data_IF_932360429830
#
_entry.id   IF_932360429830
#
_cell.length_a   1.000
_cell.length_b   1.000
_cell.length_c   1.000
_cell.angle_alpha   90.00
_cell.angle_beta   90.00
_cell.angle_gamma   90.00
#
_symmetry.space_group_name_H-M   'P 1'
#
loop_
_entity.id
_entity.type
_entity.pdbx_description
1 polymer ?
#
# COMPACT_ATOMS: atom_id res chain seq x y z
N UNK A 1 18.66 -8.19 4.38
CA UNK A 1 17.97 -8.78 5.57
C UNK A 1 16.11 -8.98 5.85
N UNK A 2 15.55 -9.42 4.62
CA UNK A 2 14.53 -9.32 5.34
C UNK A 2 14.01 -10.73 4.93
N UNK A 3 14.91 -11.81 4.96
CA UNK A 3 14.37 -12.98 4.23
C UNK A 3 13.83 -14.04 5.45
N UNK A 4 14.31 -13.44 6.44
CA UNK A 4 13.60 -14.38 7.95
C UNK A 4 12.25 -13.76 8.42
N UNK A 5 12.25 -12.36 7.76
CA UNK A 5 11.00 -11.66 8.55
C UNK A 5 9.55 -12.77 8.47
N UNK A 6 8.50 -12.66 9.48
CA UNK A 6 7.26 -12.82 9.18
C UNK A 6 6.55 -11.75 10.02
N UNK A 7 5.64 -11.54 9.43
CA UNK A 7 4.42 -10.33 9.76
C UNK A 7 2.78 -10.60 9.18
N UNK A 8 2.34 -10.59 9.68
CA UNK A 8 0.71 -9.98 9.67
C UNK A 8 0.38 -8.88 8.61
N UNK A 9 1.13 -7.63 8.95
CA UNK A 9 1.27 -6.86 7.59
C UNK A 9 2.77 -5.93 7.30
N UNK A 10 2.38 -5.89 5.84
CA UNK A 10 3.66 -5.72 4.56
C UNK A 10 2.82 -4.34 3.55
N UNK A 11 3.73 -3.36 3.75
CA UNK A 11 3.75 -2.56 2.41
C UNK A 11 4.51 -2.86 1.10
N UNK A 12 4.20 -3.53 -0.27
CA UNK A 12 4.70 -3.13 -1.14
C UNK A 12 4.64 -2.12 -1.48
N UNK A 13 6.30 -1.77 -2.16
CA UNK A 13 5.78 0.09 -3.05
C UNK A 13 7.11 -0.31 -4.19
N UNK A 14 6.56 -0.20 -5.63
CA UNK A 14 7.66 0.14 -6.96
C UNK A 14 6.45 0.34 -7.87
N UNK A 15 7.50 0.57 -8.89
CA UNK A 15 6.85 1.24 -10.03
C UNK A 15 6.09 0.27 -10.93
N UNK A 16 5.44 1.30 -11.67
CA UNK A 16 4.24 0.33 -12.18
C UNK A 16 5.12 -0.53 -13.58
N UNK A 17 5.99 -0.14 -14.22
CA UNK A 17 6.71 -0.72 -15.44
C UNK A 17 7.22 -2.11 -14.58
N UNK A 18 8.04 -1.93 -13.38
CA UNK A 18 8.44 -3.51 -12.69
C UNK A 18 7.55 -4.28 -12.57
N UNK A 19 6.36 -3.83 -12.15
CA UNK A 19 5.30 -4.41 -12.31
C UNK A 19 4.97 -5.63 -13.36
N UNK A 20 4.67 -4.66 -14.39
CA UNK A 20 4.08 -4.78 -15.68
C UNK A 20 5.66 -5.77 -16.04
N UNK A 21 6.74 -5.64 -15.98
CA UNK A 21 7.86 -6.69 -16.82
C UNK A 21 7.99 -7.74 -16.11
N UNK A 22 7.56 -7.97 -14.46
CA UNK A 22 7.61 -8.99 -13.44
C UNK A 22 6.04 -9.49 -13.83
N UNK A 23 5.49 -9.39 -14.61
CA UNK A 23 3.77 -9.92 -15.44
C UNK A 23 2.78 -9.94 -14.38
N UNK A 24 2.90 -8.76 -13.75
CA UNK A 24 2.07 -8.75 -12.52
C UNK A 24 1.32 -7.59 -13.26
N UNK A 25 -0.40 -7.62 -13.30
CA UNK A 25 -1.22 -6.85 -13.32
C UNK A 25 -1.08 -5.70 -13.00
N UNK A 26 -1.25 -4.60 -13.84
CA UNK A 26 -1.28 -3.04 -13.10
C UNK A 26 -2.70 -1.79 -13.82
N UNK A 27 -3.47 -3.03 -14.02
CA UNK A 27 -4.79 -2.51 -14.09
C UNK A 27 -5.23 -2.31 -13.06
N UNK A 28 -6.17 -1.70 -12.33
CA UNK A 28 -6.74 -1.76 -11.01
C UNK A 28 -7.48 -2.57 -10.83
N UNK A 29 -8.54 -3.12 -11.41
CA UNK A 29 -9.49 -4.32 -10.97
C UNK A 29 -8.70 -5.65 -11.61
N UNK A 30 -7.56 -5.87 -12.89
CA UNK A 30 -7.09 -6.83 -12.70
C UNK A 30 -6.28 -7.38 -11.67
N UNK A 31 -5.16 -6.24 -10.82
CA UNK A 31 -4.47 -6.17 -9.46
C UNK A 31 -5.19 -6.69 -8.54
N UNK A 32 -6.09 -6.20 -8.29
CA UNK A 32 -7.34 -6.28 -6.96
C UNK A 32 -7.46 -7.64 -7.20
N UNK A 33 -8.10 -8.18 -8.46
CA UNK A 33 -8.09 -10.14 -8.48
C UNK A 33 -6.95 -10.83 -8.15
N UNK A 34 -5.84 -10.50 -8.79
CA UNK A 34 -4.24 -10.63 -8.65
C UNK A 34 -4.13 -10.92 -7.12
N UNK A 35 -4.08 -9.92 -6.03
CA UNK A 35 -4.31 -9.76 -4.72
C UNK A 35 -4.70 -11.08 -3.92
N UNK A 36 -6.44 -11.06 -4.83
CA UNK A 36 -7.12 -11.69 -3.63
C UNK A 36 -7.08 -13.20 -4.40
N UNK A 37 -6.51 -13.69 -5.37
CA UNK A 37 -5.91 -14.70 -5.96
C UNK A 37 -5.10 -15.34 -5.54
N UNK A 38 -3.87 -14.86 -5.70
CA UNK A 38 -2.15 -15.16 -5.44
C UNK A 38 -2.31 -14.91 -4.25
N UNK A 39 -2.17 -13.26 -3.96
CA UNK A 39 -1.87 -13.46 -2.49
C UNK A 39 -2.68 -13.27 -1.25
N UNK A 40 -3.85 -13.21 -1.02
CA UNK A 40 -5.19 -14.15 -0.18
C UNK A 40 -4.68 -13.34 0.86
N UNK A 41 -4.34 -11.84 0.88
CA UNK A 41 -4.62 -11.12 2.78
C UNK A 41 -5.74 -11.50 2.79
N UNK A 42 -6.08 -11.22 3.92
CA UNK A 42 -7.53 -10.88 5.01
C UNK A 42 -7.97 -9.32 4.63
N UNK A 43 -7.14 -8.71 4.26
CA UNK A 43 -7.84 -7.57 3.92
C UNK A 43 -6.56 -6.38 3.29
N UNK A 44 -6.99 -6.03 2.03
CA UNK A 44 -6.13 -5.01 1.46
C UNK A 44 -6.04 -3.78 0.95
N UNK A 45 -5.44 -2.22 0.74
CA UNK A 45 -5.56 -1.23 0.44
C UNK A 45 -4.41 -1.07 -0.87
N UNK A 46 -4.69 -0.74 -1.75
CA UNK A 46 -3.85 0.26 -2.53
C UNK A 46 -3.97 1.40 -3.52
N UNK A 47 -3.16 2.22 -4.19
CA UNK A 47 -3.02 3.32 -4.85
C UNK A 47 -2.31 3.72 -5.70
N UNK A 48 -2.37 3.95 -6.67
CA UNK A 48 -1.56 4.10 -8.13
C UNK A 48 -1.22 5.27 -7.88
N UNK A 49 0.23 6.00 -7.61
CA UNK A 49 0.68 7.22 -7.06
C UNK A 49 1.08 8.13 -8.28
N UNK A 50 0.87 8.75 -9.23
CA UNK A 50 1.54 9.24 -9.82
C UNK A 50 2.75 10.58 -9.39
N UNK A 51 3.64 10.53 -9.48
CA UNK A 51 4.84 11.33 -9.00
C UNK A 51 4.90 12.81 -10.20
N UNK A 52 3.74 13.81 -9.45
CA UNK A 52 3.69 15.20 -10.38
C UNK A 52 5.36 16.03 -9.30
N UNK A 53 5.85 15.55 -8.61
CA UNK A 53 7.29 16.58 -9.03
C UNK A 53 7.57 17.05 -9.98
N UNK A 54 7.35 18.74 -9.88
CA UNK A 54 7.58 19.50 -11.58
C UNK A 54 9.09 18.89 -11.99
N UNK A 55 9.53 18.02 -12.08
CA UNK A 55 10.85 18.09 -12.60
C UNK A 55 10.75 18.13 -14.23
N UNK A 56 11.65 18.20 -14.48
CA UNK A 56 12.20 18.34 -15.92
C UNK A 56 12.50 16.96 -16.44
N UNK A 57 12.13 15.91 -15.89
CA UNK A 57 11.74 14.32 -16.06
C UNK A 57 10.22 13.94 -15.16
N UNK A 58 9.86 13.07 -16.35
CA UNK A 58 8.69 12.77 -15.82
C UNK A 58 8.91 11.13 -15.21
N UNK A 59 8.18 11.81 -13.92
CA UNK A 59 8.84 10.63 -12.58
C UNK A 59 7.86 9.11 -12.67
N UNK A 60 8.08 8.18 -13.06
CA UNK A 60 7.10 7.11 -13.16
C UNK A 60 6.40 6.84 -11.75
N UNK A 61 5.43 6.36 -12.25
CA UNK A 61 3.60 6.11 -11.55
C UNK A 61 4.08 5.25 -10.80
N UNK A 62 4.50 5.22 -9.33
CA UNK A 62 4.30 4.23 -8.61
C UNK A 62 3.08 3.96 -7.84
N UNK A 63 3.43 2.18 -7.37
CA UNK A 63 2.18 1.54 -6.77
C UNK A 63 2.41 1.36 -5.52
N UNK A 64 1.76 1.61 -4.45
CA UNK A 64 1.90 1.29 -3.13
C UNK A 64 0.55 0.44 -2.89
N UNK A 65 1.28 -1.01 -1.94
CA UNK A 65 -0.16 -2.32 -1.56
C UNK A 65 0.13 -2.48 -0.38
N UNK A 66 -0.83 -2.50 0.41
CA UNK A 66 -0.70 -2.76 1.66
C UNK A 66 -1.66 -4.05 2.40
N UNK A 67 -1.08 -4.78 3.04
CA UNK A 67 -1.68 -6.28 3.27
C UNK A 67 -1.76 -6.36 4.62
N UNK A 68 -2.63 -6.86 4.42
CA UNK A 68 -2.96 -7.66 6.15
C UNK A 68 -4.08 -8.91 6.07
N UNK A 69 -2.77 -9.90 6.65
CA UNK A 69 -3.27 -11.82 7.00
C UNK A 69 -3.68 -11.88 8.26
N UNK A 70 -4.26 -12.39 8.55
CA UNK A 70 -4.78 -13.27 9.46
C UNK A 70 -3.82 -13.93 10.38
N UNK A 71 -2.67 -14.78 9.52
CA UNK A 71 -1.31 -15.79 10.49
C UNK A 71 -0.39 -14.69 9.79
N UNK A 72 0.66 -14.67 10.59
CA UNK A 72 2.14 -14.01 9.69
C UNK A 72 2.79 -14.75 8.95
N UNK A 73 2.64 -13.92 7.59
CA UNK A 73 3.70 -14.98 6.26
C UNK A 73 5.00 -14.27 6.51
N UNK A 74 5.83 -14.85 5.85
CA UNK A 74 7.24 -14.47 5.27
C UNK A 74 7.44 -13.20 4.22
N UNK A 75 8.06 -12.36 4.57
CA UNK A 75 7.95 -11.35 3.88
C UNK A 75 8.49 -11.59 1.95
N UNK A 76 9.66 -12.14 2.32
CA UNK A 76 9.93 -13.60 1.15
C UNK A 76 9.19 -13.59 0.52
N UNK A 77 8.08 -14.80 1.06
CA UNK A 77 7.24 -15.41 0.39
C UNK A 77 6.37 -14.45 -0.42
N UNK A 78 5.59 -13.24 0.43
CA UNK A 78 4.99 -12.36 -0.80
C UNK A 78 5.96 -11.34 -1.57
N UNK A 79 6.79 -11.36 -1.81
CA UNK A 79 8.15 -10.76 -2.62
C UNK A 79 7.97 -11.63 -3.73
N UNK A 80 8.29 -12.63 -3.58
CA UNK A 80 8.17 -13.71 -4.54
C UNK A 80 7.18 -13.94 -5.22
N UNK A 81 5.56 -13.81 -4.78
CA UNK A 81 4.47 -13.88 -5.39
C UNK A 81 4.71 -12.40 -6.49
N UNK A 82 5.09 -11.29 -6.17
CA UNK A 82 5.37 -10.18 -6.95
C UNK A 82 6.62 -10.63 -7.86
N UNK A 83 7.05 -11.52 -8.21
CA UNK A 83 8.73 -12.19 -8.70
C UNK A 83 9.23 -10.73 -8.81
N UNK A 84 9.53 -10.63 -7.72
CA UNK A 84 10.60 -9.63 -6.80
C UNK A 84 11.52 -10.05 -6.20
N UNK A 85 12.52 -10.33 -6.43
CA UNK A 85 13.49 -11.07 -5.70
C UNK A 85 14.63 -10.15 -4.54
N UNK A 86 14.32 -8.70 -4.93
CA UNK A 86 14.81 -7.50 -4.30
C UNK A 86 13.97 -6.96 -3.52
N UNK A 87 14.39 -7.69 -2.08
CA UNK A 87 12.96 -7.37 -0.99
C UNK A 87 13.20 -5.88 -0.40
N UNK A 88 14.12 -4.90 -0.94
CA UNK A 88 14.10 -3.92 -0.87
C UNK A 88 12.64 -3.47 -1.35
N UNK A 89 11.64 -3.73 -1.70
CA UNK A 89 10.14 -3.35 -2.00
C UNK A 89 9.28 -3.67 -1.12
N UNK A 90 9.39 -4.35 -0.23
CA UNK A 90 8.65 -4.58 0.69
C UNK A 90 9.03 -4.70 2.04
N UNK A 91 8.57 -4.29 3.12
CA UNK A 91 8.75 -4.15 4.35
C UNK A 91 7.54 -4.73 5.24
N UNK A 92 8.07 -5.24 6.53
CA UNK A 92 7.08 -5.43 7.43
C UNK A 92 6.34 -4.13 8.43
N UNK A 93 5.00 -3.65 8.76
CA UNK A 93 4.15 -3.03 9.07
C UNK A 93 3.66 -3.05 10.88
N UNK A 94 4.50 -2.38 10.95
CA UNK A 94 4.47 -2.02 13.08
C UNK A 94 2.79 -1.96 13.20
N UNK A 95 2.26 -2.62 14.16
CA UNK A 95 0.89 -2.15 14.54
C UNK A 95 0.74 -0.64 14.84
N UNK A 96 1.22 0.00 15.53
CA UNK A 96 1.05 0.99 16.14
C UNK A 96 0.95 1.75 14.77
N UNK A 97 2.16 1.73 13.75
CA UNK A 97 2.43 2.62 12.55
C UNK A 97 0.81 2.34 11.03
N UNK A 98 -0.21 1.48 11.53
CA UNK A 98 -1.22 0.96 10.68
C UNK A 98 -1.85 2.00 10.48
N UNK A 99 -1.95 2.93 10.95
CA UNK A 99 -3.23 4.29 10.01
C UNK A 99 -1.92 5.55 9.14
N UNK A 100 -0.90 5.35 10.06
CA UNK A 100 0.20 6.19 8.78
C UNK A 100 0.10 6.06 7.82
N UNK A 101 0.27 4.58 7.90
CA UNK A 101 0.63 3.44 6.47
C UNK A 101 -0.15 3.89 5.42
N UNK A 102 -2.00 3.65 5.97
CA UNK A 102 -3.08 4.20 5.08
C UNK A 102 -3.26 5.29 4.88
N UNK A 103 -3.02 6.46 5.63
CA UNK A 103 -2.64 7.77 5.38
C UNK A 103 -1.87 7.99 4.09
N UNK A 104 -0.53 7.23 4.16
CA UNK A 104 0.32 7.23 2.99
C UNK A 104 -0.07 6.97 1.48
N UNK A 105 -1.46 5.77 1.60
CA UNK A 105 -2.33 5.62 -0.27
C UNK A 105 -2.50 6.77 -0.45
N UNK A 106 -3.26 8.13 0.20
CA UNK A 106 -3.62 9.30 0.00
C UNK A 106 -3.11 10.94 0.16
N UNK A 107 -1.48 10.63 0.60
CA UNK A 107 -0.19 11.44 0.73
C UNK A 107 -0.67 12.07 1.82
N UNK A 108 -1.44 11.85 2.53
CA UNK A 108 -2.25 12.65 4.15
C UNK A 108 -0.82 13.24 4.55
N UNK A 109 0.07 12.44 5.08
CA UNK A 109 1.11 12.58 5.62
C UNK A 109 2.21 13.10 5.24
N UNK A 110 2.58 13.28 3.80
CA UNK A 110 3.32 14.02 3.02
C UNK A 110 3.04 15.57 2.32
N UNK A 111 3.11 16.47 3.04
CA UNK A 111 2.93 18.21 2.59
C UNK A 111 3.31 18.34 1.61
N UNK A 112 4.48 17.80 0.80
CA UNK A 112 5.16 18.47 -0.34
C UNK A 112 4.56 18.14 -1.54
N UNK A 113 3.70 16.48 -1.70
CA UNK A 113 3.06 16.18 -2.52
C UNK A 113 1.84 16.19 -2.91
N UNK A 114 1.40 15.70 -3.65
CA UNK A 114 0.06 15.28 -4.84
C UNK A 114 -0.83 14.82 -3.44
N UNK A 115 -2.14 14.97 -2.96
CA UNK A 115 -2.70 14.19 -2.21
C UNK A 115 -4.06 13.76 -3.46
N UNK A 116 -4.04 12.35 -2.73
CA UNK A 116 -5.51 11.76 -3.74
C UNK A 116 -6.36 11.72 -2.33
N UNK A 117 -7.54 11.43 -3.04
CA UNK A 117 -9.08 11.32 -3.20
C UNK A 117 -8.71 9.95 -2.00
N UNK A 118 -9.71 9.67 -1.00
CA UNK A 118 -10.04 8.57 -0.11
C UNK A 118 -10.70 7.49 -1.59
N UNK A 119 -11.57 8.26 -2.38
CA UNK A 119 -11.80 7.41 -3.58
C UNK A 119 -11.16 6.48 -4.86
N UNK A 120 -9.90 7.39 -4.41
CA UNK A 120 -8.64 6.68 -5.62
C UNK A 120 -8.21 6.21 -5.04
N UNK A 121 -8.34 5.24 -3.40
CA UNK A 121 -7.98 4.21 -2.98
C UNK A 121 -8.89 3.05 -3.31
N UNK A 122 -8.02 1.51 -4.13
CA UNK A 122 -8.63 0.62 -3.87
C UNK A 122 -8.55 -0.60 -3.01
N UNK A 123 -10.04 -1.40 -2.28
CA UNK A 123 -9.52 -1.81 -1.35
C UNK A 123 -10.63 -2.52 -0.84
N UNK A 124 -10.09 -3.77 0.03
CA UNK A 124 -11.42 -4.61 0.23
C UNK A 124 -12.03 -4.48 1.60
N UNK A 125 -12.43 -3.35 1.78
CA UNK A 125 -13.38 -2.72 3.17
C UNK A 125 -13.47 -1.14 2.64
N UNK A 126 -14.21 -0.59 3.55
CA UNK A 126 -14.41 1.20 3.40
C UNK A 126 -13.51 1.46 3.75
N UNK A 127 -12.83 2.31 2.58
CA UNK A 127 -11.10 3.10 3.15
C UNK A 127 -11.74 4.52 3.60
N UNK A 128 -12.98 4.84 3.42
CA UNK A 128 -13.67 6.32 3.45
C UNK A 128 -14.12 6.64 5.07
N UNK A 129 -14.74 5.14 5.08
CA UNK A 129 -15.16 5.51 6.54
C UNK A 129 -14.23 4.93 7.33
N UNK A 130 -12.84 4.19 7.11
CA UNK A 130 -11.69 3.90 8.27
C UNK A 130 -10.88 5.28 8.25
N UNK A 131 -10.70 6.21 7.36
CA UNK A 131 -9.92 7.57 7.37
C UNK A 131 -10.85 8.45 8.13
N UNK A 132 -11.72 8.30 8.07
CA UNK A 132 -13.04 9.45 8.56
C UNK A 132 -13.43 9.27 10.16
N UNK A 133 -13.38 7.79 10.77
CA UNK A 133 -13.44 7.52 11.95
C UNK A 133 -11.73 8.24 12.10
N UNK A 134 -10.81 7.67 12.04
CA UNK A 134 -9.68 8.64 12.51
C UNK A 134 -9.81 10.04 12.78
N UNK A 135 -10.25 10.95 11.97
CA UNK A 135 -10.31 12.36 11.90
C UNK A 135 -11.09 12.80 12.95
N UNK A 136 -12.46 11.91 13.44
CA UNK A 136 -13.48 12.11 13.64
C UNK A 136 -12.99 11.76 15.43
N UNK A 137 -12.17 11.41 15.48
CA UNK A 137 -11.77 10.07 16.91
C UNK A 137 -10.39 11.79 17.53
N UNK A 138 -9.25 11.80 16.56
CA UNK A 138 -8.85 12.78 16.62
C UNK A 138 -9.37 14.07 17.15
N UNK A 139 -10.25 15.06 16.39
CA UNK A 139 -11.00 16.09 16.99
C UNK A 139 -11.80 15.99 18.41
N UNK A 140 -12.03 14.49 18.87
CA UNK A 140 -12.99 14.32 19.98
C UNK A 140 -11.98 14.57 21.22
N UNK A 141 -10.61 14.06 20.60
CA UNK A 141 -9.41 14.19 21.80
C UNK A 141 -8.84 15.24 22.00
N UNK A 142 -8.49 16.34 21.17
CA UNK A 142 -7.82 17.68 21.30
C UNK A 142 -9.25 18.65 21.77
N UNK A 143 -10.41 18.41 21.85
CA UNK A 143 -11.38 18.91 22.68
C UNK A 143 -11.81 18.73 23.35
N UNK A 144 -10.90 17.88 24.26
CA UNK A 144 -10.86 17.54 26.12
C UNK A 144 -9.09 18.16 26.71
#
# INVERSE_FOLDING_TARGET
MNKGIKTRRMIYSNTLSNLKNNGIPTDSHELAKYIESELKPSRYAFSIQENNLATEHPVESTIRIILEFTYPRFIAYIAKLFKDEQLSNINSVIPSCKLILYLSLIHWNHPTQKKYQSTEVISSFDFSEFIDDYFTNQERTNAL
#
